data_IF_948158806348
#
_entry.id   IF_948158806348
#
_cell.length_a   1.000
_cell.length_b   1.000
_cell.length_c   1.000
_cell.angle_alpha   90.00
_cell.angle_beta   90.00
_cell.angle_gamma   90.00
#
_symmetry.space_group_name_H-M   'P 1'
#
loop_
_entity.id
_entity.type
_entity.pdbx_description
1 polymer ?
#
# COMPACT_ATOMS: atom_id res chain seq x y z
N UNK A 1 -3.93 14.19 -12.38
CA UNK A 1 -3.27 15.22 -11.93
C UNK A 1 -1.98 15.36 -12.73
N UNK A 2 -0.90 14.74 -12.88
CA UNK A 2 0.25 15.07 -13.36
C UNK A 2 0.25 15.35 -15.05
N UNK A 3 -0.86 15.10 -15.47
CA UNK A 3 -1.09 15.87 -16.99
C UNK A 3 -2.14 17.15 -16.25
N UNK A 4 -2.64 17.74 -15.31
CA UNK A 4 -3.43 18.91 -15.39
C UNK A 4 -2.40 20.14 -15.83
N UNK A 5 -2.73 21.04 -16.61
CA UNK A 5 -2.12 22.83 -16.48
C UNK A 5 -2.82 22.95 -15.61
N UNK A 6 -3.57 23.01 -14.27
CA UNK A 6 -4.19 23.75 -13.49
C UNK A 6 -2.75 23.84 -11.71
N UNK A 7 -2.37 25.14 -12.01
CA UNK A 7 -1.14 25.24 -10.92
C UNK A 7 -1.99 24.71 -9.49
N UNK A 8 -0.86 24.06 -8.82
CA UNK A 8 -1.52 24.19 -7.55
C UNK A 8 -2.22 22.55 -7.74
N UNK A 9 -2.41 21.90 -8.28
CA UNK A 9 -3.60 20.86 -8.33
C UNK A 9 -2.96 20.05 -7.01
N UNK A 10 -4.23 19.65 -6.13
CA UNK A 10 -4.17 18.53 -5.32
C UNK A 10 -4.98 17.26 -5.32
N UNK A 11 -5.25 16.13 -5.16
CA UNK A 11 -5.92 15.47 -4.80
C UNK A 11 -5.89 13.85 -3.88
N UNK A 12 -6.62 13.60 -3.63
CA UNK A 12 -6.74 12.85 -2.63
C UNK A 12 -6.54 11.09 -2.99
N UNK A 13 -5.94 9.72 -2.95
CA UNK A 13 -5.85 9.03 -3.11
C UNK A 13 -4.91 8.25 -2.28
N UNK A 14 -5.05 6.79 -2.28
CA UNK A 14 -3.90 5.98 -1.65
C UNK A 14 -2.95 6.37 -1.52
N UNK A 15 -1.82 6.23 -0.70
CA UNK A 15 -0.37 6.64 -0.90
C UNK A 15 0.63 5.44 -1.74
N UNK A 16 0.00 4.29 -1.66
CA UNK A 16 0.17 3.23 -2.61
C UNK A 16 0.15 3.38 -3.97
N UNK A 17 -0.73 4.05 -4.44
CA UNK A 17 -1.00 4.45 -5.71
C UNK A 17 -0.40 5.87 -6.12
N UNK A 18 -0.35 6.93 -4.71
CA UNK A 18 0.73 7.87 -5.16
C UNK A 18 2.33 7.92 -5.67
N UNK A 19 2.53 6.98 -5.00
CA UNK A 19 4.55 7.08 -4.84
C UNK A 19 4.82 6.34 -6.03
N UNK A 20 4.11 5.64 -6.97
CA UNK A 20 4.16 5.11 -8.34
C UNK A 20 3.66 5.99 -9.23
N UNK A 21 3.08 6.89 -9.40
CA UNK A 21 2.51 7.60 -10.36
C UNK A 21 3.52 8.62 -10.50
N UNK A 22 4.12 8.58 -12.01
CA UNK A 22 4.83 9.43 -12.20
C UNK A 22 4.24 10.79 -12.50
N UNK A 23 5.09 12.00 -12.14
CA UNK A 23 4.72 13.49 -12.52
C UNK A 23 3.87 13.86 -11.26
N UNK A 24 3.46 12.89 -9.93
CA UNK A 24 3.17 13.31 -8.65
C UNK A 24 3.99 12.98 -7.81
N UNK A 25 3.92 13.73 -6.92
CA UNK A 25 4.57 13.37 -4.99
C UNK A 25 3.37 12.97 -4.02
N UNK A 26 3.39 12.84 -3.19
CA UNK A 26 2.85 12.19 -1.81
C UNK A 26 3.14 13.75 -0.90
N UNK A 27 2.27 14.39 -0.46
CA UNK A 27 1.98 15.57 0.36
C UNK A 27 2.06 15.04 1.35
N UNK A 28 0.80 14.63 1.96
CA UNK A 28 0.57 14.25 3.26
C UNK A 28 0.28 13.17 3.48
N UNK A 29 -0.15 12.32 4.17
CA UNK A 29 -1.00 11.69 4.95
C UNK A 29 -2.38 12.26 5.44
N UNK A 30 -3.86 12.03 5.37
CA UNK A 30 -4.47 12.27 6.06
C UNK A 30 -4.57 12.34 7.41
N UNK A 31 -5.46 13.53 8.08
CA UNK A 31 -5.61 13.11 9.84
C UNK A 31 -5.94 11.89 10.13
N UNK A 32 -5.48 11.11 11.20
CA UNK A 32 -6.35 9.79 11.48
C UNK A 32 -8.01 9.99 11.33
N UNK A 33 -8.38 10.86 11.97
CA UNK A 33 -10.35 11.05 12.23
C UNK A 33 -10.58 11.32 10.76
N UNK A 34 -9.90 11.79 9.66
CA UNK A 34 -10.50 11.89 8.33
C UNK A 34 -9.76 10.57 7.38
N UNK A 35 -9.02 9.80 8.14
CA UNK A 35 -8.27 8.74 6.88
C UNK A 35 -9.29 7.65 6.84
N UNK A 36 -8.82 6.93 5.44
CA UNK A 36 -9.64 5.56 5.62
C UNK A 36 -8.12 4.66 5.06
N UNK A 37 -7.93 4.58 6.10
CA UNK A 37 -6.80 3.32 6.43
C UNK A 37 -7.03 1.90 5.44
N UNK A 38 -6.71 1.38 4.24
CA UNK A 38 -6.86 -0.22 3.87
C UNK A 38 -6.66 -0.94 4.82
N UNK A 39 -7.05 -1.65 5.25
CA UNK A 39 -6.12 -3.15 5.58
C UNK A 39 -6.23 -3.82 4.02
N UNK A 40 -5.14 -4.40 3.79
CA UNK A 40 -4.55 -5.29 2.95
C UNK A 40 -4.41 -6.62 3.43
N UNK A 41 -5.14 -7.58 3.17
CA UNK A 41 -4.97 -8.91 4.27
C UNK A 41 -4.74 -10.13 2.74
N UNK A 42 -3.71 -10.84 3.11
CA UNK A 42 -3.45 -12.05 2.41
C UNK A 42 -4.05 -13.33 2.98
N UNK A 43 -4.18 -14.11 2.35
CA UNK A 43 -4.90 -15.49 2.47
C UNK A 43 -4.92 -16.41 1.82
N UNK A 44 -4.31 -17.66 2.07
CA UNK A 44 -4.41 -18.97 0.92
C UNK A 44 -5.89 -19.52 0.67
N UNK A 45 -6.15 -19.41 -0.48
CA UNK A 45 -7.38 -19.92 -1.11
C UNK A 45 -7.42 -21.43 -0.86
N UNK A 46 -8.81 -21.65 -0.34
CA UNK A 46 -9.17 -23.05 0.03
C UNK A 46 -9.42 -24.19 -0.87
N UNK A 47 -8.67 -23.48 -1.91
CA UNK A 47 -8.77 -24.54 -3.17
C UNK A 47 -7.01 -24.54 -3.99
N UNK A 48 -6.17 -23.93 -3.52
CA UNK A 48 -4.97 -23.86 -3.64
C UNK A 48 -4.02 -24.88 -3.67
N UNK A 49 -3.72 -24.81 -5.06
CA UNK A 49 -2.88 -26.72 -5.92
C UNK A 49 -1.85 -26.66 -5.25
N UNK A 50 -1.30 -25.31 -4.61
CA UNK A 50 -0.09 -25.28 -3.79
C UNK A 50 0.20 -24.63 -2.94
N UNK A 51 -0.72 -24.93 -1.18
CA UNK A 51 -1.30 -24.31 -0.24
C UNK A 51 0.07 -23.99 0.55
N UNK A 52 1.07 -24.71 0.75
CA UNK A 52 2.23 -24.39 1.27
C UNK A 52 2.79 -23.65 0.54
N UNK A 53 3.35 -23.46 -0.39
CA UNK A 53 3.54 -22.71 -1.13
C UNK A 53 2.81 -21.11 -1.21
N UNK A 54 2.03 -20.97 -1.10
CA UNK A 54 1.11 -19.85 -1.34
C UNK A 54 1.34 -19.12 0.16
N UNK A 55 1.19 -20.21 1.08
CA UNK A 55 1.67 -19.77 2.59
C UNK A 55 2.91 -19.23 2.90
N UNK A 56 3.98 -20.54 2.36
CA UNK A 56 5.14 -19.55 2.35
C UNK A 56 5.44 -17.99 1.17
N UNK A 57 4.83 -17.54 0.48
CA UNK A 57 4.71 -16.37 -0.50
C UNK A 57 3.78 -15.59 0.83
N UNK A 58 3.21 -15.74 1.45
CA UNK A 58 2.49 -14.72 2.35
C UNK A 58 3.47 -14.08 3.22
N UNK A 59 4.18 -15.60 4.21
CA UNK A 59 5.17 -15.43 4.99
C UNK A 59 6.33 -14.61 4.99
N UNK A 60 7.01 -14.33 3.65
CA UNK A 60 8.01 -14.13 3.03
C UNK A 60 7.51 -12.27 2.84
N UNK A 61 6.03 -11.93 2.03
CA UNK A 61 5.61 -10.52 2.14
C UNK A 61 4.86 -10.01 3.11
N UNK A 62 4.99 -10.88 4.68
CA UNK A 62 4.39 -10.51 5.80
C UNK A 62 5.96 -10.35 6.47
N UNK A 63 7.52 -10.75 7.00
CA UNK A 63 8.29 -10.83 7.37
C UNK A 63 8.42 -9.74 7.88
N UNK A 64 9.38 -9.29 8.63
CA UNK A 64 10.16 -8.26 9.10
C UNK A 64 11.05 -7.71 8.14
N UNK A 65 12.04 -8.90 7.23
CA UNK A 65 12.82 -8.63 6.56
C UNK A 65 11.68 -7.57 5.52
N UNK A 66 10.60 -8.02 5.11
CA UNK A 66 10.06 -6.94 4.23
C UNK A 66 9.80 -5.92 4.39
N UNK A 67 9.73 -5.50 5.84
CA UNK A 67 8.73 -4.32 6.27
C UNK A 67 9.34 -2.99 5.45
N UNK A 68 10.40 -3.10 5.03
CA UNK A 68 10.83 -1.40 4.89
C UNK A 68 10.79 -1.38 3.10
N UNK A 69 10.32 -2.64 3.19
CA UNK A 69 9.74 -2.96 1.05
C UNK A 69 8.49 -2.59 1.15
N UNK A 70 7.47 -2.92 2.39
CA UNK A 70 6.28 -2.61 2.43
C UNK A 70 6.28 -1.19 2.86
N UNK A 71 7.24 -0.44 3.54
CA UNK A 71 6.69 1.07 3.73
C UNK A 71 7.76 1.80 2.70
N UNK A 72 8.39 1.78 1.80
CA UNK A 72 8.75 2.08 0.79
C UNK A 72 7.17 2.33 -0.39
N UNK A 73 6.72 1.06 -0.50
CA UNK A 73 5.27 1.14 -1.12
C UNK A 73 4.59 2.00 -0.37
N UNK A 74 4.56 2.66 0.43
CA UNK A 74 3.26 3.56 1.14
C UNK A 74 2.42 2.45 2.10
N UNK A 75 2.67 0.79 2.42
CA UNK A 75 1.94 0.40 3.18
C UNK A 75 2.70 0.86 4.62
N UNK A 76 1.59 0.97 5.76
CA UNK A 76 1.93 0.80 7.28
C UNK A 76 1.47 -0.45 7.63
N UNK A 77 2.27 -0.47 8.91
CA UNK A 77 1.67 -1.53 9.65
C UNK A 77 0.39 -1.76 10.33
N UNK A 78 0.16 -2.84 10.90
CA UNK A 78 -1.49 -2.47 11.33
C UNK A 78 -1.32 -1.66 12.58
N UNK A 79 -2.58 -1.43 13.26
CA UNK A 79 -2.08 -1.11 14.74
C UNK A 79 -2.44 -1.79 15.61
N UNK A 80 -1.84 -1.45 16.96
CA UNK A 80 -1.60 -2.63 17.62
C UNK A 80 -3.29 -2.64 18.30
#
# INVERSE_FOLDING_TARGET
>A
LAESSEPNAMGCTQATEIIFAPGVQLAANLPAELELATVYTAAVSSRAEQPRAAAALITLLTSEEAAGLRSAGGFEPLPE
#
